data_IF_259158532378
#
_entry.id   IF_259158532378
#
_cell.length_a   1.000
_cell.length_b   1.000
_cell.length_c   1.000
_cell.angle_alpha   90.00
_cell.angle_beta   90.00
_cell.angle_gamma   90.00
#
_symmetry.space_group_name_H-M   'P 1'
#
loop_
_entity.id
_entity.type
_entity.pdbx_description
1 polymer ?
#
# COMPACT_ATOMS: atom_id res chain seq x y z
N UNK A 1 -13.81 -17.14 -10.80
CA UNK A 1 -13.75 -16.61 -9.80
C UNK A 1 -13.55 -15.18 -11.02
N UNK A 2 -14.79 -14.28 -10.93
CA UNK A 2 -14.86 -12.82 -11.73
C UNK A 2 -13.30 -12.12 -11.85
N UNK A 3 -13.59 -11.40 -12.77
CA UNK A 3 -12.04 -10.35 -12.71
C UNK A 3 -11.95 -9.57 -11.42
N UNK A 4 -13.57 -9.20 -11.20
CA UNK A 4 -13.52 -8.44 -10.26
C UNK A 4 -13.34 -8.72 -8.74
N UNK A 5 -13.70 -10.24 -8.23
CA UNK A 5 -13.25 -10.66 -7.61
C UNK A 5 -11.58 -11.03 -7.64
N UNK A 6 -11.20 -11.43 -8.57
CA UNK A 6 -9.64 -11.62 -8.77
C UNK A 6 -8.97 -9.88 -8.39
N UNK A 7 -8.76 -9.34 -8.58
CA UNK A 7 -9.05 -7.65 -8.41
C UNK A 7 -8.67 -7.59 -7.12
N UNK A 8 -9.92 -8.02 -6.21
CA UNK A 8 -10.21 -7.92 -4.79
C UNK A 8 -9.12 -8.57 -3.86
N UNK A 9 -9.28 -9.93 -4.76
CA UNK A 9 -7.92 -10.58 -4.00
C UNK A 9 -6.94 -10.07 -4.04
N UNK A 10 -5.91 -9.76 -5.24
CA UNK A 10 -4.76 -9.17 -5.57
C UNK A 10 -4.59 -7.95 -4.81
N UNK A 11 -5.19 -7.20 -4.40
CA UNK A 11 -5.08 -5.91 -3.87
C UNK A 11 -5.57 -6.60 -2.37
N UNK A 12 -5.88 -7.64 -1.66
CA UNK A 12 -6.35 -7.77 -0.44
C UNK A 12 -4.91 -8.51 0.18
N UNK A 13 -3.79 -9.92 -0.81
CA UNK A 13 -3.13 -9.94 -0.96
C UNK A 13 -1.86 -9.44 -0.93
N UNK A 14 -1.99 -8.80 -1.19
CA UNK A 14 -0.48 -7.22 -1.81
C UNK A 14 -0.87 -6.59 -0.27
N UNK A 15 -1.58 -6.27 0.20
CA UNK A 15 -1.94 -5.44 1.43
C UNK A 15 -1.50 -5.57 2.63
N UNK A 16 -1.97 -7.06 2.60
CA UNK A 16 -0.99 -8.02 3.92
C UNK A 16 0.07 -8.31 3.73
N UNK A 17 0.70 -8.60 2.66
CA UNK A 17 2.18 -8.57 2.82
C UNK A 17 3.07 -7.23 2.68
N UNK A 18 2.31 -5.57 2.43
CA UNK A 18 2.94 -4.66 2.78
C UNK A 18 2.64 -4.15 4.50
N UNK A 19 1.37 -4.70 5.15
CA UNK A 19 1.41 -4.45 6.35
C UNK A 19 2.63 -5.39 7.02
N UNK A 20 2.56 -6.75 6.48
CA UNK A 20 3.81 -7.16 7.28
C UNK A 20 4.90 -6.84 7.38
N UNK A 21 5.42 -6.31 6.42
CA UNK A 21 6.53 -5.87 6.55
C UNK A 21 6.64 -4.58 7.09
N UNK A 22 5.83 -3.65 6.85
CA UNK A 22 6.34 -2.27 8.05
C UNK A 22 6.04 -2.69 9.09
N UNK A 23 5.16 -4.23 9.49
CA UNK A 23 5.09 -3.81 11.24
C UNK A 23 6.67 -4.73 11.53
N UNK A 24 7.31 -5.22 10.49
CA UNK A 24 8.27 -5.61 10.49
C UNK A 24 9.82 -4.54 10.14
N UNK A 25 9.15 -3.77 10.28
CA UNK A 25 10.13 -2.53 9.74
C UNK A 25 10.10 -1.17 10.68
N UNK A 26 8.80 -1.70 11.49
CA UNK A 26 8.65 -0.49 12.48
C UNK A 26 7.80 0.75 11.61
N UNK A 27 7.65 0.40 10.67
CA UNK A 27 7.03 1.44 9.79
C UNK A 27 5.39 1.68 9.96
N UNK A 28 5.45 3.04 10.39
CA UNK A 28 3.64 3.27 10.30
C UNK A 28 3.31 4.02 9.26
N UNK A 29 2.62 3.19 8.57
CA UNK A 29 2.06 3.85 7.10
C UNK A 29 0.31 4.29 7.48
N UNK A 30 -0.06 4.89 8.94
CA UNK A 30 -1.01 5.59 8.71
C UNK A 30 -0.14 7.13 8.61
N UNK A 31 0.62 7.27 8.10
CA UNK A 31 1.47 8.81 8.21
C UNK A 31 1.28 8.52 6.63
N UNK A 32 0.89 9.76 6.24
CA UNK A 32 0.93 10.01 4.80
C UNK A 32 2.21 10.36 4.59
N UNK A 33 2.90 11.17 5.38
CA UNK A 33 4.24 11.75 5.50
C UNK A 33 5.74 10.15 5.28
N UNK A 34 5.08 9.66 5.94
CA UNK A 34 6.41 8.18 5.86
C UNK A 34 5.74 7.43 4.93
N UNK A 35 4.51 7.10 3.98
CA UNK A 35 4.31 6.39 3.04
C UNK A 35 5.35 7.67 1.70
N UNK A 36 4.47 8.65 1.58
CA UNK A 36 5.70 9.48 0.32
C UNK A 36 7.02 9.40 0.50
N UNK A 37 7.56 9.83 2.16
CA UNK A 37 9.36 9.40 1.99
C UNK A 37 9.39 7.91 1.94
N UNK A 38 8.71 6.51 2.08
CA UNK A 38 8.96 5.50 1.46
C UNK A 38 9.00 5.41 -0.31
N UNK A 39 8.12 6.43 -0.36
CA UNK A 39 7.81 6.55 -1.94
C UNK A 39 8.68 6.98 -2.91
N UNK A 40 9.32 8.07 -2.28
CA UNK A 40 10.52 8.93 -2.64
C UNK A 40 11.83 7.91 -2.79
N UNK A 41 11.81 6.66 -1.74
CA UNK A 41 13.57 6.05 -1.33
C UNK A 41 14.17 6.59 -0.19
N UNK A 42 13.22 7.99 0.64
CA UNK A 42 13.91 8.67 1.49
C UNK A 42 13.17 7.94 2.86
N UNK A 43 14.31 6.69 3.81
CA UNK A 43 13.96 6.04 4.70
C UNK A 43 14.66 6.29 5.83
N UNK A 44 14.82 8.01 6.31
CA UNK A 44 15.44 8.50 7.13
C UNK A 44 14.84 8.21 8.44
N UNK A 45 13.33 8.45 8.03
CA UNK A 45 12.03 8.16 9.40
C UNK A 45 11.66 6.38 9.56
N UNK A 46 12.28 5.65 8.72
CA UNK A 46 12.03 4.27 8.71
C UNK A 46 13.03 3.67 9.84
N UNK A 47 12.49 2.91 11.00
CA UNK A 47 12.92 2.48 12.33
C UNK A 47 14.59 2.30 12.19
N UNK A 48 15.43 2.98 13.17
CA UNK A 48 16.91 1.98 13.54
C UNK A 48 17.35 1.19 13.82
N UNK A 49 16.61 -0.05 12.64
CA UNK A 49 16.97 -1.51 12.86
C UNK A 49 18.19 -1.78 11.67
N UNK A 50 18.76 -2.38 12.25
CA UNK A 50 20.51 -2.95 11.32
C UNK A 50 20.05 -2.91 9.76
N UNK A 51 21.24 -2.24 9.39
CA UNK A 51 21.60 -1.12 8.27
C UNK A 51 20.90 -1.88 6.54
N UNK A 52 21.83 -3.22 6.80
CA UNK A 52 21.79 -3.88 5.74
C UNK A 52 20.49 -4.55 5.34
N UNK A 53 20.09 -5.39 6.84
CA UNK A 53 18.57 -5.66 7.07
C UNK A 53 17.66 -4.95 6.35
N UNK A 54 17.77 -3.55 7.03
CA UNK A 54 16.38 -2.37 7.18
C UNK A 54 16.82 -1.94 5.75
N UNK A 55 17.57 -2.11 4.65
CA UNK A 55 17.27 -1.23 3.15
C UNK A 55 16.53 -2.31 2.26
N UNK A 56 16.76 -3.47 2.07
CA UNK A 56 16.06 -4.47 1.42
C UNK A 56 14.36 -4.40 1.81
N UNK A 57 14.11 -4.63 2.76
CA UNK A 57 13.19 -4.32 3.49
C UNK A 57 12.34 -3.25 3.09
N UNK A 58 12.95 -2.30 3.08
CA UNK A 58 12.36 -0.76 3.16
C UNK A 58 12.50 -0.73 1.18
N UNK A 59 13.22 -1.42 0.33
CA UNK A 59 12.89 -1.21 -0.85
C UNK A 59 12.40 -2.06 -1.52
N UNK A 60 11.87 -3.34 -1.04
CA UNK A 60 10.32 -4.46 -1.32
C UNK A 60 8.90 -3.47 -0.55
N UNK A 61 8.94 -3.30 0.52
CA UNK A 61 8.03 -2.23 1.27
C UNK A 61 7.50 -1.15 0.15
N UNK A 62 8.24 -0.01 -0.49
CA UNK A 62 8.73 0.67 -1.63
C UNK A 62 7.38 0.42 -2.47
N UNK A 63 8.19 -1.10 -3.21
CA UNK A 63 8.31 -1.62 -4.46
C UNK A 63 6.71 -1.90 -4.22
N UNK A 64 6.40 -2.54 -3.12
CA UNK A 64 4.57 -3.29 -2.87
C UNK A 64 4.00 -2.01 -2.85
N UNK A 65 4.49 -0.90 -2.30
CA UNK A 65 3.06 0.06 -1.85
C UNK A 65 3.07 0.89 -3.53
N UNK A 66 4.04 1.09 -4.25
CA UNK A 66 3.71 1.59 -5.54
C UNK A 66 3.01 0.65 -6.49
N UNK A 67 3.34 -0.50 -6.00
CA UNK A 67 1.98 -1.50 -7.20
C UNK A 67 0.82 -1.68 -6.53
N UNK A 68 0.35 -1.73 -5.27
CA UNK A 68 -0.51 -1.04 -4.76
C UNK A 68 -1.45 0.06 -5.45
N UNK A 69 -0.39 0.73 -5.56
CA UNK A 69 -1.49 2.08 -6.25
C UNK A 69 -1.37 1.85 -7.70
N UNK A 70 -0.70 1.51 -8.38
CA UNK A 70 -0.82 0.78 -9.81
C UNK A 70 -2.28 0.19 -9.72
N UNK A 71 -2.63 -1.26 -8.59
CA UNK A 71 -3.62 -2.00 -8.97
C UNK A 71 -4.69 -1.34 -8.35
N UNK A 72 -4.63 -0.46 -7.49
CA UNK A 72 -5.91 0.70 -7.24
C UNK A 72 -6.43 1.06 -8.88
N UNK A 73 -5.39 1.95 -9.49
CA UNK A 73 -5.71 2.51 -10.43
C UNK A 73 -6.40 1.51 -11.50
N UNK A 74 -5.39 0.67 -11.99
CA UNK A 74 -6.47 -0.62 -12.76
C UNK A 74 -7.50 -0.87 -12.63
N UNK A 75 -7.99 -1.31 -11.26
CA UNK A 75 -9.16 -1.67 -10.54
C UNK A 75 -10.40 -0.56 -10.94
N UNK A 76 -9.98 0.62 -10.78
CA UNK A 76 -10.79 2.15 -10.91
C UNK A 76 -10.97 2.29 -12.73
N UNK A 77 -10.06 1.70 -13.55
CA UNK A 77 -9.98 1.71 -14.83
C UNK A 77 -10.83 0.75 -15.43
N UNK A 78 -10.79 -0.46 -15.25
CA UNK A 78 -11.28 -1.42 -15.26
C UNK A 78 -12.90 -1.75 -15.12
N UNK A 79 -13.27 -1.18 -13.97
CA UNK A 79 -14.44 -1.13 -13.89
C UNK A 79 -15.38 0.05 -13.43
N UNK A 80 -14.76 0.98 -13.36
CA UNK A 80 -15.16 2.51 -13.12
C UNK A 80 -14.89 2.82 -11.94
N UNK A 81 -15.11 4.42 -11.36
CA UNK A 81 -14.74 4.83 -10.25
C UNK A 81 -15.67 4.27 -9.14
N UNK A 82 -17.01 4.11 -9.00
CA UNK A 82 -17.33 3.87 -8.23
C UNK A 82 -17.51 2.53 -7.57
N UNK A 83 -17.63 1.27 -9.01
CA UNK A 83 -17.06 -0.29 -8.58
C UNK A 83 -15.68 0.00 -8.30
N UNK A 84 -15.06 0.01 -8.64
CA UNK A 84 -13.06 0.17 -8.33
C UNK A 84 -13.30 0.73 -7.15
N UNK A 85 -13.63 2.10 -6.67
CA UNK A 85 -13.42 2.64 -5.09
C UNK A 85 -14.03 1.25 -4.38
N UNK A 86 -15.32 0.90 -4.28
CA UNK A 86 -16.27 0.16 -3.50
C UNK A 86 -14.96 -1.05 -3.20
N UNK A 87 -14.93 -1.89 -4.35
CA UNK A 87 -13.70 -3.01 -4.18
C UNK A 87 -12.28 -2.85 -3.06
N UNK A 88 -11.62 -1.80 -3.66
CA UNK A 88 -10.95 -1.27 -2.73
C UNK A 88 -10.98 -0.69 -1.17
N UNK A 89 -11.79 0.12 -0.87
CA UNK A 89 -12.49 0.18 0.34
C UNK A 89 -12.37 -1.36 1.23
N UNK A 90 -13.80 -2.44 0.14
CA UNK A 90 -13.99 -3.50 1.37
C UNK A 90 -12.43 -4.28 1.16
N UNK A 91 -11.01 -3.84 0.74
CA UNK A 91 -9.99 -4.62 0.70
C UNK A 91 -9.32 -4.33 1.58
N UNK A 92 -9.48 -2.76 1.94
CA UNK A 92 -8.81 -1.65 3.32
C UNK A 92 -9.48 -2.14 4.45
N UNK A 93 -11.19 -2.07 4.51
CA UNK A 93 -11.57 -2.95 5.93
C UNK A 93 -11.63 -4.10 6.18
N UNK A 94 -11.46 -5.22 5.16
CA UNK A 94 -10.57 -6.54 5.56
C UNK A 94 -9.66 -6.36 6.27
N UNK A 95 -8.41 -5.59 5.93
CA UNK A 95 -6.75 -5.55 6.32
C UNK A 95 -6.85 -4.22 7.47
N UNK A 96 -7.95 -3.12 8.17
CA UNK A 96 -7.69 -2.92 9.24
C UNK A 96 -8.66 -3.65 10.25
N UNK A 97 -9.84 -4.66 10.07
CA UNK A 97 -9.73 -5.81 10.73
C UNK A 97 -8.88 -7.10 11.13
N UNK A 98 -7.78 -7.13 10.92
CA UNK A 98 -6.42 -7.40 10.60
C UNK A 98 -5.53 -6.99 11.35
N UNK A 99 -5.76 -5.76 11.73
CA UNK A 99 -4.74 -4.87 12.09
C UNK A 99 -3.60 -3.92 11.11
N UNK A 100 -3.55 -4.19 9.93
CA UNK A 100 -2.81 -3.41 9.02
C UNK A 100 -3.37 -1.69 8.87
N UNK A 101 -2.86 -1.22 8.92
CA UNK A 101 -3.18 0.45 8.94
C UNK A 101 -3.23 0.75 8.03
N UNK A 102 -4.25 1.51 7.08
CA UNK A 102 -4.24 1.92 5.86
C UNK A 102 -3.13 3.38 5.47
N UNK A 103 -3.20 2.80 4.18
CA UNK A 103 -2.00 3.67 3.56
C UNK A 103 -2.67 4.81 3.11
N UNK A 104 -2.15 5.92 2.87
CA UNK A 104 -3.08 6.82 2.49
C UNK A 104 -3.14 7.38 0.95
N UNK A 105 -4.56 8.05 1.11
CA UNK A 105 -5.29 7.95 -0.11
C UNK A 105 -4.21 8.75 -1.32
N UNK A 106 -4.28 8.22 -2.87
CA UNK A 106 -3.99 8.79 -3.62
C UNK A 106 -3.79 10.38 -3.98
N UNK A 107 -5.16 10.82 -4.09
CA UNK A 107 -5.30 11.75 -4.15
C UNK A 107 -5.13 13.21 -3.22
N UNK A 108 -4.41 12.55 -1.74
CA UNK A 108 -4.51 13.22 -0.46
C UNK A 108 -3.11 13.67 -0.52
N UNK A 109 -1.91 12.19 -1.23
CA UNK A 109 -0.48 12.36 -1.12
C UNK A 109 0.19 13.09 -2.18
N UNK A 110 -0.85 14.01 -3.07
CA UNK A 110 -0.29 14.48 -4.53
C UNK A 110 0.53 13.57 -5.70
N UNK A 111 0.09 12.58 -5.89
CA UNK A 111 0.72 11.44 -6.44
C UNK A 111 -0.34 11.08 -8.21
N UNK A 112 -0.97 11.81 -8.01
CA UNK A 112 -1.95 12.38 -9.42
C UNK A 112 -0.96 12.20 -10.39
N UNK A 113 -0.20 12.59 -10.62
CA UNK A 113 1.06 12.69 -11.66
C UNK A 113 2.17 12.24 -12.03
N UNK A 114 2.67 11.06 -11.64
CA UNK A 114 3.61 10.14 -11.76
C UNK A 114 3.32 9.15 -12.88
#
# INVERSE_FOLDING_TARGET
MSELEHSGHELYELGERIGRLAIMGGVNLASDEIVIALIKGDFAYCGQHSPTLTQHLFDELRSLIMLWYQLEQRTIEMFGEDVGSKVIAEQEARLRQRGFVRFGHRAQMGLTRM
#
